data_IF_951829966433
#
_entry.id   IF_951829966433
#
_cell.length_a   1.000
_cell.length_b   1.000
_cell.length_c   1.000
_cell.angle_alpha   90.00
_cell.angle_beta   90.00
_cell.angle_gamma   90.00
#
_symmetry.space_group_name_H-M   'P 1'
#
loop_
_entity.id
_entity.type
_entity.pdbx_description
1 polymer ?
#
# COMPACT_ATOMS: atom_id res chain seq x y z
N UNK A 1 -33.29 -9.46 7.14
CA UNK A 1 -32.48 -8.48 6.58
C UNK A 1 -31.53 -7.85 7.69
N UNK A 2 -30.33 -8.53 7.43
CA UNK A 2 -29.42 -7.42 8.20
C UNK A 2 -28.99 -5.97 7.79
N UNK A 3 -29.25 -5.30 8.70
CA UNK A 3 -28.83 -3.99 8.26
C UNK A 3 -27.26 -4.04 8.39
N UNK A 4 -26.83 -3.98 6.90
CA UNK A 4 -25.75 -3.99 6.83
C UNK A 4 -24.90 -2.37 6.95
N UNK A 5 -23.87 -2.50 8.17
CA UNK A 5 -24.04 -0.97 8.63
C UNK A 5 -23.41 -0.31 7.47
N UNK A 6 -24.00 0.86 7.43
CA UNK A 6 -23.66 1.88 5.88
C UNK A 6 -22.47 3.03 6.78
N UNK A 7 -21.07 2.37 6.24
CA UNK A 7 -20.22 3.71 6.80
C UNK A 7 -20.45 4.68 6.52
N UNK A 8 -20.75 5.35 5.10
CA UNK A 8 -21.85 6.65 5.11
C UNK A 8 -23.13 6.27 4.40
N UNK A 9 -24.21 7.77 5.61
CA UNK A 9 -25.56 7.51 5.03
C UNK A 9 -25.84 8.62 3.61
N UNK A 10 -25.01 9.62 3.76
CA UNK A 10 -25.17 9.95 2.40
C UNK A 10 -23.97 11.17 2.04
N UNK A 11 -24.25 12.03 1.23
CA UNK A 11 -22.55 13.14 0.90
C UNK A 11 -23.27 14.22 2.01
N UNK A 12 -24.45 14.66 2.34
CA UNK A 12 -24.46 15.47 3.29
C UNK A 12 -23.80 15.14 4.98
N UNK A 13 -23.84 13.91 5.31
CA UNK A 13 -23.64 12.87 6.07
C UNK A 13 -21.74 13.33 5.97
N UNK A 14 -21.51 12.73 5.15
CA UNK A 14 -19.74 12.98 4.65
C UNK A 14 -19.47 14.62 5.51
N UNK A 15 -20.12 15.70 4.85
CA UNK A 15 -20.09 16.91 5.33
C UNK A 15 -20.34 17.33 7.03
N UNK A 16 -21.35 16.21 7.48
CA UNK A 16 -21.54 16.65 8.88
C UNK A 16 -19.63 15.83 9.48
N UNK A 17 -19.23 14.81 9.38
CA UNK A 17 -18.25 14.40 9.66
C UNK A 17 -17.05 14.96 9.92
N UNK A 18 -16.90 16.11 8.26
CA UNK A 18 -16.16 16.75 7.87
C UNK A 18 -15.53 17.68 9.31
N UNK A 19 -16.87 18.50 9.53
CA UNK A 19 -17.06 19.54 10.34
C UNK A 19 -16.83 18.66 11.96
N UNK A 20 -17.20 17.31 12.37
CA UNK A 20 -16.95 16.94 13.41
C UNK A 20 -15.89 16.55 13.48
N UNK A 21 -14.67 16.00 12.54
CA UNK A 21 -13.77 15.52 12.88
C UNK A 21 -11.66 16.67 11.95
N UNK A 22 -13.11 17.79 11.64
CA UNK A 22 -11.87 18.20 10.99
C UNK A 22 -10.93 17.31 9.89
N UNK A 23 -11.69 16.81 8.98
CA UNK A 23 -10.84 16.18 8.18
C UNK A 23 -11.85 16.56 6.67
N UNK A 24 -10.89 16.51 5.77
CA UNK A 24 -11.60 17.35 4.30
C UNK A 24 -12.96 16.09 4.09
N UNK A 25 -14.05 16.31 3.38
CA UNK A 25 -15.43 15.27 3.27
C UNK A 25 -14.61 14.71 1.94
N UNK A 26 -13.78 15.07 1.54
CA UNK A 26 -13.08 14.09 -0.02
C UNK A 26 -12.41 12.87 0.76
N UNK A 27 -11.41 13.09 1.55
CA UNK A 27 -10.76 11.92 1.90
C UNK A 27 -11.84 10.85 2.93
N UNK A 28 -12.76 11.43 3.49
CA UNK A 28 -13.89 10.77 4.21
C UNK A 28 -14.97 10.08 3.35
N UNK A 29 -15.25 10.59 1.93
CA UNK A 29 -15.84 9.87 0.64
C UNK A 29 -14.81 8.81 0.08
N UNK A 30 -13.55 8.92 -0.31
CA UNK A 30 -12.45 8.03 -0.41
C UNK A 30 -12.30 6.99 0.88
N UNK A 31 -12.60 6.88 1.99
CA UNK A 31 -11.81 5.65 2.84
C UNK A 31 -12.99 5.33 2.59
N UNK A 32 -13.97 5.68 2.77
CA UNK A 32 -15.74 4.82 2.33
C UNK A 32 -15.42 4.12 1.23
N UNK A 33 -15.29 4.86 0.00
CA UNK A 33 -15.02 4.31 -1.28
C UNK A 33 -14.40 2.84 -0.98
N UNK A 34 -13.00 3.25 -0.61
CA UNK A 34 -11.88 2.66 -0.55
C UNK A 34 -12.63 0.69 0.56
N UNK A 35 -13.05 1.12 1.42
CA UNK A 35 -13.84 -0.17 2.08
C UNK A 35 -14.89 -0.84 1.46
N UNK A 36 -15.40 -0.15 0.78
CA UNK A 36 -16.84 -0.58 0.54
C UNK A 36 -16.44 -1.64 -1.00
N UNK A 37 -15.98 -0.81 -1.88
CA UNK A 37 -14.92 -1.19 -2.96
C UNK A 37 -16.40 -0.24 -4.37
N UNK A 38 -16.09 -1.10 -5.13
CA UNK A 38 -16.81 -0.16 -6.27
C UNK A 38 -17.66 -1.09 -6.95
N UNK A 39 -18.74 -1.11 -7.24
CA UNK A 39 -19.75 -1.71 -8.38
C UNK A 39 -19.49 -1.63 -9.91
N UNK A 40 -18.86 -1.90 -10.67
CA UNK A 40 -18.47 -2.17 -12.20
C UNK A 40 -19.08 -3.21 -12.80
N UNK A 41 -19.85 -3.05 -13.56
CA UNK A 41 -20.71 -4.51 -13.86
C UNK A 41 -20.27 -4.65 -15.02
N UNK A 42 -19.16 -3.88 -16.31
CA UNK A 42 -19.06 -4.11 -17.21
C UNK A 42 -17.47 -4.32 -17.71
N UNK A 43 -17.11 -4.99 -16.34
CA UNK A 43 -16.17 -5.67 -16.34
C UNK A 43 -15.80 -7.19 -15.26
N UNK A 44 -15.94 -8.53 -15.59
CA UNK A 44 -15.72 -9.58 -14.78
C UNK A 44 -14.47 -9.48 -14.20
N UNK A 45 -14.13 -8.54 -13.09
CA UNK A 45 -12.82 -8.44 -12.39
C UNK A 45 -13.40 -8.06 -11.17
N UNK A 46 -12.65 -8.91 -10.14
CA UNK A 46 -12.72 -8.81 -8.59
C UNK A 46 -12.15 -7.51 -7.82
N UNK A 47 -11.12 -6.95 -9.32
CA UNK A 47 -10.62 -5.82 -8.45
C UNK A 47 -10.48 -4.77 -10.32
N UNK A 48 -10.28 -3.51 -9.83
CA UNK A 48 -11.14 -2.81 -11.08
C UNK A 48 -9.48 -1.67 -10.33
N UNK A 49 -8.56 -1.21 -11.26
CA UNK A 49 -8.06 0.41 -11.70
C UNK A 49 -8.90 0.98 -12.73
N UNK A 50 -8.49 2.68 -12.13
CA UNK A 50 -9.45 3.54 -12.96
C UNK A 50 -9.03 4.98 -11.94
N UNK A 51 -9.14 5.84 -13.17
CA UNK A 51 -8.99 7.01 -12.62
C UNK A 51 -10.29 7.90 -12.83
N UNK A 52 -10.28 9.05 -11.26
CA UNK A 52 -11.26 10.01 -11.00
C UNK A 52 -10.98 11.02 -11.20
N UNK A 53 -11.92 12.83 -11.15
CA UNK A 53 -11.90 13.53 -10.92
C UNK A 53 -12.85 13.85 -10.30
N UNK A 54 -12.74 14.26 -9.22
CA UNK A 54 -14.10 14.32 -7.95
C UNK A 54 -14.63 15.88 -7.94
N UNK A 55 -15.76 16.20 -7.85
CA UNK A 55 -16.22 17.33 -8.44
C UNK A 55 -16.08 18.22 -6.96
N UNK A 56 -16.21 18.02 -5.77
CA UNK A 56 -15.12 18.34 -4.86
C UNK A 56 -13.91 19.40 -4.72
N UNK A 57 -12.80 18.89 -5.15
CA UNK A 57 -11.46 19.10 -5.43
C UNK A 57 -11.06 19.19 -6.67
N UNK A 58 -10.31 19.83 -7.64
CA UNK A 58 -9.59 19.98 -8.54
C UNK A 58 -8.66 18.90 -8.85
N UNK A 59 -8.33 18.13 -8.24
CA UNK A 59 -7.13 16.98 -8.69
C UNK A 59 -7.53 15.37 -8.82
N UNK A 60 -6.90 15.00 -9.60
CA UNK A 60 -7.06 13.76 -10.15
C UNK A 60 -6.44 12.58 -8.85
N UNK A 61 -7.41 11.34 -9.06
CA UNK A 61 -6.72 10.31 -8.14
C UNK A 61 -6.81 8.78 -8.92
N UNK A 62 -5.63 8.16 -8.92
CA UNK A 62 -5.99 6.83 -9.57
C UNK A 62 -6.28 5.87 -8.66
N UNK A 63 -6.68 4.62 -8.58
CA UNK A 63 -7.77 3.90 -7.51
C UNK A 63 -7.05 2.54 -8.32
N UNK A 64 -7.25 1.57 -6.79
CA UNK A 64 -6.96 0.12 -7.08
C UNK A 64 -8.19 -0.27 -6.20
N UNK A 65 -9.02 -0.54 -6.31
CA UNK A 65 -10.31 -0.91 -5.65
C UNK A 65 -10.92 -2.33 -5.84
N UNK A 66 -11.84 -3.17 -4.84
CA UNK A 66 -12.46 -4.20 -5.17
C UNK A 66 -13.91 -3.78 -5.92
N UNK A 67 -14.17 -5.02 -6.88
CA UNK A 67 -15.10 -4.84 -7.53
C UNK A 67 -16.45 -5.43 -6.54
N UNK A 68 -17.21 -4.87 -6.14
CA UNK A 68 -18.63 -5.25 -5.30
C UNK A 68 -19.53 -4.93 -5.77
N UNK A 69 -20.15 -5.85 -6.61
CA UNK A 69 -21.44 -5.96 -7.01
C UNK A 69 -22.62 -5.14 -5.77
N UNK A 70 -22.65 -5.45 -4.79
CA UNK A 70 -23.49 -4.57 -3.64
C UNK A 70 -23.26 -3.46 -3.07
N UNK A 71 -22.16 -3.11 -3.92
CA UNK A 71 -21.31 -1.25 -3.49
C UNK A 71 -22.22 -0.48 -3.82
N UNK A 72 -22.41 0.65 -2.87
CA UNK A 72 -23.55 1.43 -3.21
C UNK A 72 -22.57 2.59 -4.22
N UNK A 73 -21.48 2.60 -4.11
CA UNK A 73 -20.78 3.54 -5.23
C UNK A 73 -20.86 2.18 -6.08
N UNK A 74 -21.05 2.96 -7.61
CA UNK A 74 -21.24 2.83 -9.06
C UNK A 74 -20.38 3.22 -10.02
N UNK A 75 -19.04 3.25 -10.60
CA UNK A 75 -18.62 3.44 -11.54
C UNK A 75 -19.50 3.08 -12.94
N UNK A 76 -20.18 3.79 -14.06
CA UNK A 76 -20.89 3.90 -14.72
C UNK A 76 -20.17 3.97 -16.51
N UNK A 77 -18.92 4.04 -16.05
CA UNK A 77 -17.86 4.25 -17.46
C UNK A 77 -17.86 5.33 -17.51
N UNK A 78 -18.70 6.32 -17.05
CA UNK A 78 -18.02 7.67 -17.29
C UNK A 78 -17.96 8.32 -15.91
N UNK A 79 -18.63 8.57 -15.01
CA UNK A 79 -18.95 8.98 -13.76
C UNK A 79 -18.74 7.96 -11.97
N UNK A 80 -18.06 8.18 -11.25
CA UNK A 80 -18.27 7.46 -9.90
C UNK A 80 -19.79 7.96 -9.41
N UNK A 81 -20.41 7.34 -8.94
CA UNK A 81 -21.81 7.94 -8.31
C UNK A 81 -22.10 6.98 -6.70
N UNK A 82 -22.01 7.83 -5.83
CA UNK A 82 -22.66 7.00 -4.40
C UNK A 82 -24.20 7.38 -4.21
N UNK A 83 -24.52 6.63 -3.78
CA UNK A 83 -26.07 6.16 -3.95
C UNK A 83 -26.68 6.93 -4.96
N UNK A 84 -26.39 6.90 -6.58
CA UNK A 84 -26.86 7.30 -7.41
C UNK A 84 -26.73 8.94 -7.70
N UNK A 85 -26.36 9.75 -6.81
CA UNK A 85 -25.87 10.51 -6.98
C UNK A 85 -24.19 10.59 -7.09
N UNK A 86 -23.74 11.83 -8.51
CA UNK A 86 -22.38 11.95 -8.95
C UNK A 86 -21.33 12.83 -8.03
N UNK A 87 -20.33 11.84 -8.06
CA UNK A 87 -19.04 12.42 -6.84
C UNK A 87 -17.70 12.58 -7.69
N UNK A 88 -17.73 11.90 -8.71
CA UNK A 88 -16.68 12.40 -9.94
C UNK A 88 -16.93 12.16 -11.23
N UNK A 89 -15.83 12.72 -12.22
CA UNK A 89 -16.17 12.38 -13.10
C UNK A 89 -15.08 11.16 -13.24
N UNK A 90 -14.97 9.60 -14.07
CA UNK A 90 -14.83 8.53 -13.76
C UNK A 90 -14.06 8.10 -14.92
N UNK A 91 -13.07 7.43 -15.51
CA UNK A 91 -12.31 7.30 -16.57
C UNK A 91 -11.45 5.98 -16.72
N UNK A 92 -11.44 5.54 -17.87
CA UNK A 92 -10.66 4.01 -17.94
C UNK A 92 -10.78 2.89 -16.76
N UNK A 93 -11.45 2.02 -17.07
CA UNK A 93 -11.77 0.74 -15.84
C UNK A 93 -10.72 -0.49 -16.63
N UNK A 94 -9.82 -0.73 -15.79
CA UNK A 94 -8.80 -1.82 -16.48
C UNK A 94 -8.72 -2.66 -15.11
N UNK A 95 -7.87 -4.05 -15.60
CA UNK A 95 -7.78 -5.03 -14.24
C UNK A 95 -6.55 -4.89 -13.44
N UNK A 96 -7.13 -5.06 -12.22
CA UNK A 96 -6.41 -4.96 -11.25
C UNK A 96 -5.51 -6.00 -11.54
N UNK A 97 -4.24 -6.02 -11.94
CA UNK A 97 -3.18 -7.31 -12.29
C UNK A 97 -2.02 -7.24 -11.31
N UNK A 98 -1.11 -7.86 -11.06
CA UNK A 98 0.07 -8.51 -9.89
C UNK A 98 0.87 -8.40 -10.79
N UNK A 99 1.41 -7.50 -11.35
CA UNK A 99 2.47 -7.38 -12.48
C UNK A 99 3.76 -7.49 -11.43
N UNK A 100 4.71 -8.21 -12.26
CA UNK A 100 6.26 -8.46 -11.29
C UNK A 100 6.96 -6.86 -11.79
N UNK A 101 6.40 -5.84 -12.42
CA UNK A 101 7.29 -4.83 -12.14
C UNK A 101 6.00 -3.53 -12.70
N UNK A 102 6.19 -2.46 -12.01
CA UNK A 102 5.13 -1.42 -12.01
C UNK A 102 5.94 -0.39 -11.64
N UNK A 103 5.51 1.19 -11.77
CA UNK A 103 5.94 2.28 -11.69
C UNK A 103 4.53 2.96 -10.66
N UNK A 104 4.80 3.43 -9.73
CA UNK A 104 3.94 3.88 -8.58
C UNK A 104 3.77 5.41 -8.54
N UNK A 105 4.92 6.32 -8.80
CA UNK A 105 5.06 8.07 -9.12
C UNK A 105 5.64 8.06 -10.07
N UNK A 106 5.59 8.82 -10.79
CA UNK A 106 5.62 9.52 -12.01
C UNK A 106 6.16 11.54 -12.03
N UNK A 107 6.91 11.63 -12.84
CA UNK A 107 7.27 13.43 -12.63
C UNK A 107 6.87 13.68 -14.39
N UNK A 108 6.83 15.00 -14.60
CA UNK A 108 6.80 15.48 -15.94
C UNK A 108 7.62 16.15 -16.30
N UNK A 109 9.47 15.68 -17.25
CA UNK A 109 10.05 16.15 -17.34
C UNK A 109 9.76 16.50 -18.99
N UNK A 110 10.17 17.61 -19.77
CA UNK A 110 9.97 18.03 -21.19
C UNK A 110 8.52 17.32 -21.61
N UNK A 111 7.22 17.87 -21.09
CA UNK A 111 6.16 16.54 -21.89
C UNK A 111 6.35 15.47 -21.76
N UNK A 112 7.03 14.67 -20.90
CA UNK A 112 7.38 13.03 -21.07
C UNK A 112 7.01 12.63 -19.66
N UNK A 113 5.86 12.01 -18.81
CA UNK A 113 5.88 11.34 -17.83
C UNK A 113 7.32 10.28 -17.50
N UNK A 114 7.78 10.37 -16.66
CA UNK A 114 9.00 9.39 -16.23
C UNK A 114 8.76 8.99 -14.87
N UNK A 115 8.76 7.81 -14.63
CA UNK A 115 8.73 6.86 -13.66
C UNK A 115 9.51 7.04 -12.77
N UNK A 116 9.94 7.52 -11.21
CA UNK A 116 10.26 7.68 -10.28
C UNK A 116 10.81 6.74 -9.31
N UNK A 117 9.57 5.83 -9.08
CA UNK A 117 9.28 4.94 -7.66
C UNK A 117 8.75 3.75 -8.44
N UNK A 118 9.76 2.35 -8.39
CA UNK A 118 9.31 1.25 -9.04
C UNK A 118 8.98 0.41 -7.84
N UNK A 119 8.25 -0.24 -8.67
CA UNK A 119 8.23 -2.16 -7.67
C UNK A 119 8.58 -2.81 -8.30
N UNK A 120 8.61 -4.32 -7.78
CA UNK A 120 9.80 -5.24 -8.13
C UNK A 120 8.79 -6.06 -7.40
N UNK A 121 7.84 -7.32 -7.66
CA UNK A 121 6.95 -7.94 -7.07
C UNK A 121 7.96 -9.59 -7.39
N UNK A 122 9.14 -9.77 -6.47
CA UNK A 122 9.96 -10.78 -7.34
C UNK A 122 9.83 -12.11 -7.24
N UNK A 123 8.87 -12.70 -6.60
CA UNK A 123 8.78 -14.00 -6.51
C UNK A 123 7.26 -13.99 -6.37
N UNK A 124 6.54 -15.40 -7.20
CA UNK A 124 5.15 -15.93 -7.51
C UNK A 124 4.24 -15.83 -6.56
N UNK A 125 3.85 -14.71 -6.22
CA UNK A 125 2.99 -14.95 -5.21
C UNK A 125 1.17 -15.26 -5.39
N UNK A 126 1.31 -16.18 -6.46
CA UNK A 126 0.56 -17.37 -6.38
C UNK A 126 0.95 -18.68 -5.56
N UNK A 127 2.10 -18.46 -5.26
CA UNK A 127 2.38 -19.47 -4.46
C UNK A 127 2.13 -19.33 -3.13
N UNK A 128 1.62 -17.80 -2.31
CA UNK A 128 1.26 -17.59 -1.63
C UNK A 128 0.00 -18.08 -1.06
N UNK A 129 -0.19 -18.94 -0.31
CA UNK A 129 -1.69 -19.56 0.38
C UNK A 129 -2.61 -18.08 1.20
N UNK A 130 -2.09 -16.60 0.92
CA UNK A 130 -2.25 -16.10 2.00
C UNK A 130 -2.25 -15.74 3.34
N UNK A 131 -2.25 -14.22 4.23
CA UNK A 131 -3.03 -13.92 5.25
C UNK A 131 -3.99 -14.30 5.18
N UNK A 132 -5.34 -14.21 5.98
CA UNK A 132 -6.93 -14.03 6.00
C UNK A 132 -7.60 -12.91 5.30
N UNK A 133 -6.86 -12.10 5.52
CA UNK A 133 -7.14 -10.51 5.21
C UNK A 133 -6.45 -10.59 3.32
N UNK A 134 -5.64 -11.45 3.21
CA UNK A 134 -4.91 -10.96 1.98
C UNK A 134 -5.45 -11.40 0.32
N UNK A 135 -5.95 -10.73 -0.25
CA UNK A 135 -6.99 -11.51 -1.87
C UNK A 135 -5.91 -11.30 -3.34
N UNK A 136 -4.53 -11.15 -3.03
CA UNK A 136 -3.53 -10.38 -3.96
C UNK A 136 -2.68 -11.72 -4.75
N UNK A 137 -3.27 -12.40 -4.06
CA UNK A 137 -2.21 -14.09 -4.37
C UNK A 137 -3.09 -14.86 -5.23
N UNK A 138 -5.20 -14.44 -5.41
CA UNK A 138 -5.71 -14.56 -6.85
C UNK A 138 -5.65 -13.99 -7.80
N UNK A 139 -4.99 -12.60 -7.98
CA UNK A 139 -4.63 -12.10 -8.79
C UNK A 139 -3.65 -12.73 -10.03
N UNK A 140 -4.42 -12.29 -11.64
CA UNK A 140 -3.57 -13.05 -12.68
C UNK A 140 -2.43 -11.67 -12.90
N UNK A 141 -1.50 -12.22 -13.43
CA UNK A 141 -0.91 -10.67 -13.74
C UNK A 141 -0.88 -10.77 -15.29
N UNK A 142 -0.22 -9.52 -15.96
CA UNK A 142 -0.72 -9.00 -17.31
C UNK A 142 -0.08 -10.25 -17.87
N UNK A 143 -0.66 -10.56 -19.41
CA UNK A 143 0.00 -11.57 -20.72
C UNK A 143 1.09 -11.57 -20.73
N UNK A 144 2.36 -11.99 -20.37
CA UNK A 144 3.75 -11.72 -21.04
C UNK A 144 4.62 -11.64 -19.73
N UNK A 145 4.00 -11.23 -18.35
CA UNK A 145 4.63 -10.97 -17.16
C UNK A 145 5.65 -12.10 -17.20
N UNK A 146 6.59 -11.83 -16.09
CA UNK A 146 6.71 -13.55 -15.26
C UNK A 146 6.65 -13.44 -14.73
N UNK A 147 6.39 -14.99 -13.86
CA UNK A 147 6.03 -15.47 -12.96
C UNK A 147 6.76 -15.28 -11.33
N UNK A 148 8.22 -14.85 -11.70
CA UNK A 148 9.28 -14.94 -10.86
C UNK A 148 10.45 -13.79 -11.15
N UNK A 149 10.80 -13.21 -10.35
CA UNK A 149 12.32 -12.80 -10.55
C UNK A 149 13.41 -13.19 -9.81
N UNK A 150 13.25 -13.85 -9.55
CA UNK A 150 14.37 -14.68 -8.67
C UNK A 150 16.24 -14.98 -9.32
N UNK A 151 16.06 -14.89 -10.72
CA UNK A 151 16.93 -15.39 -11.39
C UNK A 151 17.76 -14.00 -11.79
N UNK A 152 18.87 -13.73 -11.73
CA UNK A 152 19.52 -12.81 -12.21
C UNK A 152 19.19 -12.45 -14.18
N UNK A 153 19.04 -13.21 -14.78
CA UNK A 153 19.33 -13.59 -16.31
C UNK A 153 17.13 -13.03 -16.60
N UNK A 154 16.38 -13.38 -15.93
CA UNK A 154 14.92 -13.08 -15.43
C UNK A 154 14.86 -11.52 -15.02
N UNK A 155 15.31 -11.12 -13.90
CA UNK A 155 15.27 -9.44 -13.58
C UNK A 155 15.84 -8.83 -14.82
N UNK A 156 16.90 -9.37 -15.37
CA UNK A 156 17.67 -8.13 -16.73
C UNK A 156 16.59 -8.38 -17.45
N UNK A 157 16.16 -9.61 -18.33
CA UNK A 157 14.76 -9.95 -19.48
C UNK A 157 13.83 -8.79 -18.61
N UNK A 158 13.41 -8.81 -17.27
CA UNK A 158 12.39 -7.90 -17.30
C UNK A 158 12.82 -6.91 -17.31
N UNK A 159 13.63 -6.31 -16.49
CA UNK A 159 13.98 -4.73 -16.67
C UNK A 159 14.49 -4.43 -18.27
N UNK A 160 15.02 -4.77 -19.06
CA UNK A 160 15.57 -4.12 -20.31
C UNK A 160 14.05 -3.83 -21.06
N UNK A 161 12.80 -5.19 -20.96
CA UNK A 161 11.40 -4.79 -21.37
C UNK A 161 10.74 -3.24 -20.82
N UNK A 162 10.80 -3.49 -19.54
CA UNK A 162 10.68 -1.97 -19.06
C UNK A 162 11.00 -1.00 -19.79
N UNK A 163 12.52 -0.50 -19.65
CA UNK A 163 13.16 0.20 -19.96
C UNK A 163 12.89 0.37 -21.64
N UNK A 164 12.78 -0.77 -22.33
CA UNK A 164 12.23 -0.13 -23.78
C UNK A 164 10.84 0.37 -23.80
N UNK A 165 9.93 -0.33 -22.89
CA UNK A 165 8.55 -0.26 -23.11
C UNK A 165 8.73 1.59 -22.95
N UNK A 166 9.22 2.04 -22.00
CA UNK A 166 8.92 3.33 -21.39
C UNK A 166 9.73 4.24 -21.84
N UNK A 167 11.12 3.49 -23.07
CA UNK A 167 11.83 4.19 -23.93
C UNK A 167 12.99 5.06 -23.26
N UNK A 168 13.16 4.40 -21.80
CA UNK A 168 14.47 4.66 -20.82
C UNK A 168 16.15 3.81 -21.38
N UNK A 169 17.22 4.55 -21.40
CA UNK A 169 18.26 3.94 -21.49
C UNK A 169 19.09 3.22 -20.08
N UNK A 170 18.51 3.48 -18.66
CA UNK A 170 18.78 3.11 -17.90
C UNK A 170 17.93 3.62 -16.19
N UNK A 171 18.28 3.21 -15.38
CA UNK A 171 17.27 3.78 -14.25
C UNK A 171 17.74 4.61 -13.31
N UNK A 172 19.34 5.40 -13.77
CA UNK A 172 19.66 6.42 -12.65
C UNK A 172 18.68 7.63 -12.66
N UNK A 173 17.50 7.97 -12.88
CA UNK A 173 16.92 8.99 -12.60
C UNK A 173 15.31 7.78 -11.28
N UNK A 174 15.53 6.71 -11.34
CA UNK A 174 14.21 6.72 -10.20
C UNK A 174 15.34 5.98 -8.95
N UNK A 175 14.48 7.08 -8.06
CA UNK A 175 14.67 7.63 -6.82
C UNK A 175 14.69 6.16 -5.80
N UNK A 176 13.43 5.18 -6.14
CA UNK A 176 13.45 4.26 -5.11
C UNK A 176 12.44 3.04 -5.94
N UNK A 177 12.93 1.88 -5.67
CA UNK A 177 12.60 0.55 -5.92
C UNK A 177 12.24 -0.56 -4.53
N UNK A 178 10.41 -0.39 -4.44
CA UNK A 178 10.32 -1.38 -3.65
C UNK A 178 10.42 -3.09 -4.06
N UNK A 179 10.84 -3.51 -3.52
CA UNK A 179 11.03 -4.36 -3.20
C UNK A 179 9.98 -5.35 -2.67
N UNK A 180 9.15 -6.18 -3.24
CA UNK A 180 7.74 -6.80 -2.55
C UNK A 180 8.18 -8.59 -2.58
N UNK A 181 8.58 -9.06 -2.05
CA UNK A 181 8.78 -10.36 -1.66
C UNK A 181 7.99 -10.94 -1.08
N UNK A 182 7.31 -11.71 -1.35
CA UNK A 182 6.43 -12.96 -1.04
C UNK A 182 7.26 -14.15 -1.01
N UNK A 183 7.16 -15.24 0.38
CA UNK A 183 7.83 -16.65 0.31
C UNK A 183 8.67 -17.11 0.09
N UNK A 184 9.88 -16.40 -0.31
CA UNK A 184 11.41 -17.10 0.15
C UNK A 184 11.21 -17.82 1.84
N UNK A 185 11.71 -19.09 1.28
CA UNK A 185 12.08 -20.29 2.32
C UNK A 185 12.43 -19.78 3.92
N UNK A 186 13.34 -19.14 3.66
CA UNK A 186 14.24 -18.07 4.75
C UNK A 186 14.58 -17.04 4.71
N UNK A 187 15.35 -16.41 5.51
CA UNK A 187 16.26 -15.41 5.41
C UNK A 187 17.40 -15.24 5.03
N UNK A 188 17.84 -16.52 4.60
CA UNK A 188 19.45 -16.42 3.88
C UNK A 188 18.82 -15.66 2.19
N UNK A 189 17.94 -17.09 1.54
CA UNK A 189 17.20 -16.90 0.25
C UNK A 189 16.70 -15.23 0.14
N UNK A 190 16.11 -14.81 1.16
CA UNK A 190 15.29 -13.31 1.21
C UNK A 190 16.97 -12.47 1.26
N UNK A 191 17.74 -12.69 1.44
CA UNK A 191 18.72 -11.43 1.69
C UNK A 191 20.15 -11.75 0.57
N UNK A 192 20.15 -13.13 -0.01
CA UNK A 192 20.79 -13.51 -1.18
C UNK A 192 19.90 -12.57 -2.08
N UNK A 193 18.75 -12.80 -2.18
CA UNK A 193 17.74 -12.33 -3.19
C UNK A 193 17.44 -10.52 -2.95
N UNK A 194 18.18 -10.18 -2.31
CA UNK A 194 17.82 -8.80 -2.36
C UNK A 194 19.60 -8.20 -2.90
N UNK A 195 20.77 -8.46 -2.13
CA UNK A 195 21.58 -8.29 -2.56
C UNK A 195 21.96 -8.54 -3.98
N UNK A 196 21.35 -9.92 -4.90
CA UNK A 196 21.30 -9.59 -6.22
C UNK A 196 20.67 -8.40 -6.62
N UNK A 197 19.46 -8.45 -6.36
CA UNK A 197 18.50 -7.56 -7.08
C UNK A 197 19.42 -6.27 -6.96
N UNK A 198 20.01 -5.33 -6.05
CA UNK A 198 21.13 -4.74 -5.50
C UNK A 198 22.23 -4.59 -6.68
N UNK A 199 22.83 -5.69 -6.74
CA UNK A 199 24.24 -5.89 -7.69
C UNK A 199 23.74 -5.08 -8.80
N UNK A 200 22.65 -5.75 -9.31
CA UNK A 200 21.96 -5.57 -10.87
C UNK A 200 21.96 -4.73 -11.04
N UNK A 201 20.56 -4.11 -10.49
CA UNK A 201 20.18 -2.50 -10.29
C UNK A 201 21.11 -1.61 -10.76
N UNK A 202 22.40 -1.91 -9.47
CA UNK A 202 23.21 -0.94 -9.50
C UNK A 202 24.51 -0.69 -10.88
N UNK A 203 24.67 -2.38 -11.10
CA UNK A 203 25.87 -2.29 -12.50
C UNK A 203 25.42 -2.47 -13.45
N UNK A 204 24.26 -2.77 -13.77
CA UNK A 204 23.75 -3.14 -15.19
C UNK A 204 22.74 -2.32 -15.30
N UNK A 205 22.09 -1.30 -14.82
CA UNK A 205 21.33 -0.08 -14.91
C UNK A 205 21.25 1.12 -14.33
N UNK A 206 22.28 1.29 -13.86
CA UNK A 206 22.59 2.44 -13.00
C UNK A 206 21.73 3.11 -11.84
N UNK A 207 21.42 2.26 -11.42
CA UNK A 207 20.30 2.61 -9.80
C UNK A 207 21.33 2.91 -9.39
N UNK A 208 20.35 4.41 -8.69
CA UNK A 208 21.31 5.13 -7.56
C UNK A 208 20.46 5.43 -6.75
N UNK A 209 18.79 4.76 -6.65
CA UNK A 209 17.86 5.46 -5.68
C UNK A 209 17.59 4.45 -4.14
N UNK A 210 16.95 4.69 -3.70
CA UNK A 210 16.88 3.79 -2.56
C UNK A 210 16.13 2.34 -2.87
N UNK A 211 16.69 1.38 -2.02
CA UNK A 211 16.14 -0.29 -2.13
C UNK A 211 15.24 -0.26 -0.35
N UNK A 212 13.84 -0.65 -1.14
CA UNK A 212 12.68 -0.72 -0.21
C UNK A 212 12.39 -2.05 -0.07
N UNK A 213 12.96 -2.73 0.99
CA UNK A 213 12.39 -4.15 0.95
C UNK A 213 11.04 -4.16 2.37
N UNK A 214 10.10 -4.94 1.70
CA UNK A 214 8.69 -4.79 2.02
C UNK A 214 8.21 -6.40 2.29
N UNK A 215 8.53 -6.30 4.07
CA UNK A 215 8.73 -8.07 4.11
C UNK A 215 8.75 -8.21 5.97
N UNK A 216 9.10 -9.50 6.43
CA UNK A 216 9.34 -9.79 7.48
C UNK A 216 10.48 -10.83 7.92
N UNK A 217 11.17 -11.32 6.77
CA UNK A 217 12.09 -12.43 6.88
C UNK A 217 13.24 -12.01 6.98
N UNK A 218 13.43 -10.88 6.91
CA UNK A 218 15.10 -10.37 7.35
C UNK A 218 14.71 -9.75 9.03
N UNK A 219 15.69 -10.59 9.63
CA UNK A 219 15.62 -10.50 11.47
C UNK A 219 16.83 -10.82 12.61
N UNK A 220 17.46 -11.16 11.39
CA UNK A 220 19.17 -11.35 12.27
C UNK A 220 19.74 -10.13 11.90
N UNK A 221 20.66 -9.71 13.55
CA UNK A 221 21.52 -8.82 13.28
C UNK A 221 22.74 -9.19 12.04
N UNK A 222 23.15 -9.96 11.84
CA UNK A 222 23.90 -10.66 10.58
C UNK A 222 23.47 -10.31 9.07
N UNK A 223 22.28 -10.43 8.93
CA UNK A 223 21.46 -10.04 7.85
C UNK A 223 21.26 -8.80 7.90
N UNK A 224 20.68 -8.02 8.77
CA UNK A 224 20.84 -6.73 8.92
C UNK A 224 22.37 -5.55 8.71
N UNK A 225 22.87 -6.22 9.22
CA UNK A 225 24.66 -5.85 8.82
C UNK A 225 24.91 -6.01 7.52
N UNK A 226 24.85 -6.63 6.97
CA UNK A 226 24.73 -7.27 5.39
C UNK A 226 24.20 -6.60 4.56
N UNK A 227 22.52 -6.12 5.24
CA UNK A 227 22.05 -4.91 4.15
C UNK A 227 22.49 -3.75 4.32
N UNK A 228 23.17 -2.83 5.49
CA UNK A 228 23.42 -2.12 5.64
C UNK A 228 24.81 -1.89 4.64
N UNK A 229 25.33 -3.16 4.96
CA UNK A 229 27.33 -2.49 4.21
C UNK A 229 26.85 -2.92 2.53
N UNK A 230 25.96 -3.87 1.95
CA UNK A 230 26.30 -3.80 0.75
C UNK A 230 25.23 -2.67 -0.26
N UNK A 231 23.77 -2.59 0.84
CA UNK A 231 22.95 -1.80 -0.06
C UNK A 231 23.34 -0.01 0.05
N UNK A 232 23.54 0.63 -0.92
CA UNK A 232 23.76 1.76 -0.61
C UNK A 232 22.88 2.74 0.13
N UNK A 233 21.34 2.91 -0.32
CA UNK A 233 20.36 3.24 0.66
C UNK A 233 19.15 2.17 0.95
N UNK A 234 18.60 2.12 1.95
CA UNK A 234 17.76 0.79 2.44
C UNK A 234 17.11 1.21 3.35
N UNK A 235 15.73 0.91 2.89
CA UNK A 235 14.71 0.77 4.02
C UNK A 235 13.92 -0.91 4.21
N UNK A 236 13.93 -0.77 5.42
CA UNK A 236 12.48 -2.06 5.86
C UNK A 236 11.37 -1.23 5.96
N UNK A 237 9.95 -2.04 5.63
CA UNK A 237 8.94 -1.53 5.70
C UNK A 237 8.24 -3.19 6.37
N UNK A 238 8.54 -3.17 7.25
CA UNK A 238 8.06 -4.83 8.32
C UNK A 238 6.54 -4.50 8.05
N UNK A 239 6.15 -5.84 7.42
CA UNK A 239 4.78 -6.17 7.71
C UNK A 239 4.14 -6.35 9.26
N UNK A 240 4.09 -5.91 10.01
CA UNK A 240 2.94 -5.80 10.60
C UNK A 240 1.54 -6.47 10.69
N UNK A 241 0.81 -5.89 9.65
CA UNK A 241 -0.47 -6.12 9.22
C UNK A 241 -1.45 -5.95 10.09
N UNK A 242 -1.47 -6.50 11.55
CA UNK A 242 -2.61 -6.53 12.84
C UNK A 242 -1.44 -6.83 13.85
N UNK A 243 -1.99 -6.13 15.13
CA UNK A 243 -1.22 -6.32 16.56
C UNK A 243 -2.20 -6.75 17.62
N UNK A 244 -3.42 -7.50 17.01
CA UNK A 244 -4.28 -8.53 17.81
C UNK A 244 -4.30 -10.23 17.10
N UNK A 245 -4.63 -10.94 17.35
CA UNK A 245 -5.28 -12.16 16.80
C UNK A 245 -4.40 -13.09 15.66
N UNK A 246 -3.55 -12.65 15.80
CA UNK A 246 -1.98 -12.70 14.57
C UNK A 246 -1.84 -14.13 14.62
N UNK A 247 -1.97 -14.63 15.61
CA UNK A 247 -1.87 -16.39 14.88
C UNK A 247 -3.09 -16.78 14.18
N UNK A 248 -4.42 -15.89 14.21
CA UNK A 248 -5.27 -16.42 13.62
C UNK A 248 -5.06 -15.70 12.17
N UNK A 249 -4.39 -14.88 11.86
CA UNK A 249 -4.60 -13.85 10.49
C UNK A 249 -3.22 -14.14 9.36
N UNK A 250 -2.15 -14.41 10.55
CA UNK A 250 -0.85 -14.26 9.71
C UNK A 250 -0.68 -15.93 9.52
N UNK A 251 0.56 -15.91 8.31
CA UNK A 251 1.37 -17.26 8.27
C UNK A 251 2.05 -17.31 9.37
N UNK A 252 2.73 -18.33 9.61
CA UNK A 252 3.93 -18.53 10.62
C UNK A 252 5.36 -18.07 10.43
N UNK A 253 5.44 -17.55 9.55
CA UNK A 253 6.62 -17.15 8.94
C UNK A 253 6.76 -15.56 9.02
N UNK A 254 5.37 -14.84 9.13
CA UNK A 254 5.04 -13.04 9.23
C UNK A 254 4.71 -13.17 10.51
N UNK A 255 4.66 -14.39 11.43
CA UNK A 255 4.45 -13.96 12.94
C UNK A 255 5.08 -13.68 13.58
N UNK A 256 6.05 -13.14 13.44
CA UNK A 256 7.38 -12.49 14.27
C UNK A 256 7.11 -11.73 15.60
N UNK A 257 6.85 -11.94 16.76
CA UNK A 257 6.37 -10.97 17.67
C UNK A 257 6.44 -9.64 17.85
N UNK A 258 5.24 -8.61 18.11
CA UNK A 258 5.50 -7.66 18.01
C UNK A 258 6.64 -6.48 19.21
N UNK A 259 7.52 -7.50 20.05
CA UNK A 259 8.40 -6.75 20.83
C UNK A 259 9.94 -7.23 20.28
N UNK A 260 9.69 -8.40 19.21
CA UNK A 260 10.50 -8.87 18.52
C UNK A 260 10.75 -8.01 17.14
N UNK A 261 9.89 -7.40 16.85
CA UNK A 261 9.80 -6.87 15.07
C UNK A 261 10.29 -4.95 15.79
N UNK A 262 9.90 -4.86 16.59
CA UNK A 262 10.46 -3.38 16.96
C UNK A 262 12.36 -3.54 17.63
N UNK A 263 12.76 -4.70 17.79
CA UNK A 263 13.81 -4.73 18.28
C UNK A 263 14.68 -4.82 17.16
N UNK A 264 14.18 -5.27 16.15
CA UNK A 264 14.54 -5.35 14.35
C UNK A 264 14.42 -4.14 13.96
N UNK A 265 13.40 -3.05 14.02
CA UNK A 265 13.38 -1.94 13.87
C UNK A 265 14.01 -1.08 14.21
N UNK A 266 14.46 -0.94 15.56
CA UNK A 266 15.47 -0.28 16.46
C UNK A 266 17.05 -0.55 15.98
N UNK A 267 17.35 -2.18 15.86
CA UNK A 267 18.82 -2.39 15.37
C UNK A 267 19.31 -2.07 14.11
N UNK A 268 17.82 -2.21 12.63
CA UNK A 268 18.02 -1.62 11.27
C UNK A 268 18.69 0.02 11.61
N UNK A 269 17.53 0.59 11.93
CA UNK A 269 17.67 2.16 12.55
C UNK A 269 19.01 2.53 12.66
N UNK A 270 19.42 1.88 13.96
CA UNK A 270 20.90 1.96 14.29
C UNK A 270 22.13 1.74 13.22
N UNK A 271 21.81 0.59 12.26
CA UNK A 271 22.66 0.72 11.60
C UNK A 271 22.43 1.78 10.34
N UNK A 272 21.41 2.23 10.39
CA UNK A 272 21.15 3.59 9.09
C UNK A 272 20.51 3.23 7.73
N UNK A 273 19.70 1.83 8.42
CA UNK A 273 18.81 1.49 7.76
C UNK A 273 17.75 2.11 7.53
N UNK A 274 16.70 2.77 7.03
CA UNK A 274 15.69 3.60 7.22
C UNK A 274 14.06 1.94 7.05
N UNK A 275 13.23 2.96 8.12
CA UNK A 275 12.51 1.64 8.63
C UNK A 275 11.07 2.42 9.01
N UNK A 276 9.95 1.46 8.31
CA UNK A 276 8.69 1.58 8.47
C UNK A 276 7.80 0.13 8.96
N UNK A 277 6.47 0.53 8.95
CA UNK A 277 5.70 -0.71 8.97
C UNK A 277 4.51 -0.75 8.15
N UNK A 278 4.00 -1.58 7.80
CA UNK A 278 3.18 -1.81 7.20
C UNK A 278 1.83 -2.86 8.50
N UNK A 279 0.72 -1.85 8.27
CA UNK A 279 -0.47 -2.01 8.59
C UNK A 279 -1.79 -1.84 8.32
N UNK A 280 -2.94 -2.73 8.64
CA UNK A 280 -4.02 -3.23 8.16
C UNK A 280 -4.71 -2.42 8.47
N UNK A 281 -5.74 -0.98 8.44
CA UNK A 281 -6.53 -0.30 9.68
C UNK A 281 -8.27 -1.56 9.48
N UNK A 282 -8.94 -1.58 10.33
CA UNK A 282 -9.49 -2.24 10.43
C UNK A 282 -9.74 -3.10 11.00
N UNK A 283 -8.46 -4.30 11.45
CA UNK A 283 -8.59 -5.53 12.20
C UNK A 283 -8.61 -5.18 13.57
N UNK A 284 -8.05 -4.45 13.88
CA UNK A 284 -8.09 -4.29 15.76
C UNK A 284 -8.72 -3.31 16.66
N UNK A 285 -8.71 -3.28 17.57
CA UNK A 285 -9.73 -2.12 18.13
C UNK A 285 -9.07 -0.79 18.57
N UNK A 286 -9.31 0.18 18.36
CA UNK A 286 -8.23 1.82 18.50
C UNK A 286 -7.86 1.78 19.52
N UNK A 287 -7.98 1.75 20.92
CA UNK A 287 -7.10 1.51 21.78
C UNK A 287 -5.85 0.86 21.17
N UNK A 288 -6.15 -0.68 21.31
CA UNK A 288 -4.73 -1.46 20.77
C UNK A 288 -3.88 -0.78 19.81
N UNK A 289 -4.65 -0.23 18.83
CA UNK A 289 -3.90 0.58 17.80
C UNK A 289 -2.88 1.70 17.83
N UNK A 290 -4.12 2.69 18.53
CA UNK A 290 -3.18 3.72 18.93
C UNK A 290 -1.67 3.14 20.19
N UNK A 291 -1.98 2.38 21.29
CA UNK A 291 -0.76 1.95 22.45
C UNK A 291 0.38 1.23 21.05
N UNK A 292 -0.23 0.44 20.73
CA UNK A 292 0.98 -0.17 20.02
C UNK A 292 1.78 0.55 18.79
N UNK A 293 1.08 1.88 18.15
CA UNK A 293 1.59 2.49 17.34
C UNK A 293 2.72 3.95 17.75
N UNK A 294 2.21 3.95 19.12
CA UNK A 294 2.89 4.79 20.02
C UNK A 294 4.41 4.10 20.72
N UNK A 295 4.26 2.58 20.73
CA UNK A 295 5.24 1.56 20.89
C UNK A 295 6.70 2.22 19.72
N UNK A 296 6.12 1.76 18.81
CA UNK A 296 6.86 1.83 17.00
C UNK A 296 7.02 3.07 16.70
N UNK A 297 6.41 4.43 17.05
CA UNK A 297 7.23 5.50 16.87
C UNK A 297 8.84 5.63 17.14
N UNK A 298 9.20 5.75 18.24
CA UNK A 298 10.69 5.66 18.52
C UNK A 298 11.66 4.76 17.04
N UNK A 299 11.04 3.73 16.70
CA UNK A 299 11.97 2.52 15.76
C UNK A 299 11.56 3.08 14.52
N UNK A 300 10.64 4.31 13.96
CA UNK A 300 10.37 4.39 12.62
C UNK A 300 11.14 5.70 12.09
N UNK A 301 11.71 5.85 11.12
CA UNK A 301 12.28 7.04 10.30
C UNK A 301 11.45 7.33 9.24
N UNK A 302 10.32 6.27 8.43
CA UNK A 302 9.25 7.02 7.71
C UNK A 302 8.22 6.91 8.37
N UNK A 303 6.97 7.51 7.84
CA UNK A 303 5.40 7.63 8.31
C UNK A 303 5.05 6.09 7.94
N UNK A 304 4.10 5.13 9.37
CA UNK A 304 3.90 3.95 8.82
C UNK A 304 2.84 4.19 7.35
N UNK A 305 3.11 3.07 6.79
CA UNK A 305 2.01 2.53 5.98
C UNK A 305 0.75 1.86 6.28
N UNK A 306 -0.39 2.48 6.20
CA UNK A 306 -1.61 2.46 7.01
C UNK A 306 -2.67 2.00 5.59
N UNK A 307 -2.69 1.07 5.56
CA UNK A 307 -3.49 0.07 4.51
C UNK A 307 -5.26 0.45 5.14
N UNK A 308 -6.59 0.57 4.93
CA UNK A 308 -7.70 0.24 4.75
C UNK A 308 -7.89 -1.35 4.57
N UNK A 309 -8.68 -2.19 5.18
CA UNK A 309 -9.46 -3.49 4.76
C UNK A 309 -10.22 -3.47 3.96
N UNK A 310 -9.90 -3.81 2.60
CA UNK A 310 -10.81 -4.42 1.24
C UNK A 310 -11.26 -5.69 1.75
N UNK A 311 -12.29 -5.89 0.93
CA UNK A 311 -13.00 -7.15 1.08
C UNK A 311 -12.58 -7.80 -0.71
N UNK A 312 -11.43 -8.53 -0.42
CA UNK A 312 -11.12 -9.11 -1.88
C UNK A 312 -11.92 -10.56 -2.04
N UNK A 313 -12.87 -11.26 -1.02
CA UNK A 313 -13.23 -12.62 -1.19
C UNK A 313 -14.71 -12.06 -0.19
N UNK A 314 -15.80 -12.74 -0.74
CA UNK A 314 -17.12 -13.01 0.18
C UNK A 314 -16.62 -13.26 2.09
N UNK A 315 -16.95 -12.58 2.45
CA UNK A 315 -17.15 -13.52 3.74
C UNK A 315 -15.61 -12.74 4.63
N UNK A 316 -14.46 -11.94 3.86
CA UNK A 316 -13.23 -11.33 4.40
C UNK A 316 -13.64 -10.20 5.26
N UNK A 317 -15.39 -9.33 5.19
CA UNK A 317 -15.53 -8.40 6.10
C UNK A 317 -16.03 -8.34 7.92
N UNK A 318 -15.78 -10.07 7.79
CA UNK A 318 -16.34 -10.89 9.34
C UNK A 318 -14.78 -10.42 9.58
N UNK A 319 -13.74 -10.42 8.93
CA UNK A 319 -12.44 -10.15 9.93
C UNK A 319 -12.37 -8.85 10.33
N UNK A 320 -13.31 -8.35 10.04
CA UNK A 320 -12.71 -6.21 10.72
C UNK A 320 -13.21 -6.70 12.44
N UNK A 321 -12.75 -5.82 12.66
CA UNK A 321 -13.05 -5.24 14.18
C UNK A 321 -14.88 -5.31 13.96
N UNK A 322 -15.09 -5.50 15.15
CA UNK A 322 -16.33 -4.60 15.48
C UNK A 322 -16.86 -3.44 15.00
N UNK A 323 -15.97 -2.16 15.91
CA UNK A 323 -15.79 -1.23 15.62
C UNK A 323 -15.65 -0.18 14.47
N UNK A 324 -14.81 -1.36 13.27
CA UNK A 324 -14.55 -0.80 12.28
C UNK A 324 -15.68 -1.72 10.96
N UNK A 325 -16.35 -1.75 11.65
CA UNK A 325 -18.08 -1.50 10.62
C UNK A 325 -18.68 0.10 10.59
N UNK A 326 -18.07 1.06 11.06
CA UNK A 326 -18.70 2.49 11.02
C UNK A 326 -17.06 3.55 10.55
N UNK A 327 -17.87 4.46 9.83
CA UNK A 327 -16.56 5.54 8.83
C UNK A 327 -16.01 6.09 10.49
N UNK A 328 -16.17 6.53 11.60
CA UNK A 328 -16.16 6.91 12.72
C UNK A 328 -14.69 6.60 13.20
N UNK A 329 -14.68 5.10 13.39
CA UNK A 329 -13.28 4.49 13.09
C UNK A 329 -12.05 4.94 12.43
N UNK A 330 -12.38 4.85 11.38
CA UNK A 330 -11.23 5.09 10.98
C UNK A 330 -11.01 6.54 10.49
N UNK A 331 -11.89 7.54 10.87
CA UNK A 331 -11.60 8.96 11.32
C UNK A 331 -11.16 9.12 12.55
N UNK A 332 -11.66 8.68 13.71
CA UNK A 332 -10.77 8.56 14.82
C UNK A 332 -9.08 8.13 15.09
N UNK A 333 -9.08 7.27 13.83
CA UNK A 333 -7.99 6.83 13.76
C UNK A 333 -7.05 7.61 13.10
N UNK A 334 -7.34 8.14 12.09
CA UNK A 334 -6.69 8.97 11.68
C UNK A 334 -6.21 10.33 12.35
N UNK A 335 -6.81 10.81 13.17
CA UNK A 335 -6.84 11.74 14.09
C UNK A 335 -5.74 11.43 14.98
N UNK A 336 -5.63 10.33 15.88
CA UNK A 336 -5.07 9.53 16.87
C UNK A 336 -3.63 9.65 15.77
N UNK A 337 -3.34 9.26 14.75
CA UNK A 337 -1.96 9.06 13.91
C UNK A 337 -1.39 10.76 13.56
N UNK A 338 -1.84 11.78 13.32
CA UNK A 338 -1.88 13.34 13.32
C UNK A 338 -1.60 13.70 14.82
N UNK A 339 -2.32 13.31 15.58
CA UNK A 339 -1.66 13.53 17.11
C UNK A 339 -0.44 12.61 17.35
N UNK A 340 -0.54 11.51 17.03
CA UNK A 340 0.95 10.65 17.55
C UNK A 340 1.72 11.26 16.48
N UNK A 341 2.35 11.54 16.06
CA UNK A 341 2.87 12.25 15.08
C UNK A 341 3.47 13.22 14.87
N UNK A 342 2.22 14.50 15.58
CA UNK A 342 2.43 16.00 15.52
C UNK A 342 4.02 16.38 15.69
N UNK A 343 4.29 16.25 16.31
CA UNK A 343 5.88 16.61 16.52
C UNK A 343 6.97 15.98 16.05
N UNK A 344 6.52 15.03 15.29
CA UNK A 344 7.48 14.18 14.76
C UNK A 344 7.43 14.48 12.52
N UNK A 345 8.53 14.53 12.65
CA UNK A 345 8.68 15.30 11.15
C UNK A 345 8.77 14.05 9.81
N UNK A 346 7.44 13.60 10.46
CA UNK A 346 6.86 11.80 9.72
C UNK A 346 5.73 12.33 9.21
N UNK A 347 5.58 12.23 7.83
CA UNK A 347 3.86 12.37 7.55
C UNK A 347 3.71 11.65 6.39
N UNK A 348 2.72 10.91 6.01
CA UNK A 348 2.18 10.14 4.89
C UNK A 348 2.75 10.56 3.28
N UNK A 349 2.84 9.94 2.64
CA UNK A 349 2.85 9.80 1.11
C UNK A 349 1.94 9.44 0.50
N UNK A 350 1.44 10.74 0.06
CA UNK A 350 -0.05 9.96 -0.75
C UNK A 350 0.22 8.61 -2.28
N UNK A 351 1.62 9.35 -2.57
CA UNK A 351 1.48 7.71 -3.42
C UNK A 351 1.95 6.59 -3.19
N UNK A 352 1.92 6.56 -1.77
CA UNK A 352 2.52 5.38 -1.14
C UNK A 352 1.40 4.29 -0.79
N UNK A 353 0.14 4.67 -1.02
CA UNK A 353 -0.79 3.97 -0.64
C UNK A 353 -2.43 4.33 -1.14
N UNK A 354 -2.72 2.89 -1.94
CA UNK A 354 -4.08 3.58 -2.81
C UNK A 354 -4.90 3.84 -1.88
N UNK A 355 -5.10 3.21 -0.73
CA UNK A 355 -6.03 2.79 0.23
C UNK A 355 -5.70 3.25 1.63
N UNK A 356 -5.10 4.48 1.56
CA UNK A 356 -4.54 4.75 3.13
C UNK A 356 -5.94 5.79 3.76
N UNK A 357 -5.50 6.67 4.72
CA UNK A 357 -6.35 7.16 5.95
C UNK A 357 -6.31 8.60 5.45
N UNK A 358 -5.25 8.86 4.19
CA UNK A 358 -4.88 10.75 3.94
C UNK A 358 -4.67 10.51 2.52
N UNK A 359 -5.61 11.27 2.47
CA UNK A 359 -5.65 11.20 0.06
C UNK A 359 -5.33 12.97 -0.15
N UNK A 360 -5.91 14.21 1.08
CA UNK A 360 -5.59 15.47 0.63
C UNK A 360 -4.56 15.82 1.53
N UNK A 361 -4.92 16.07 2.58
CA UNK A 361 -4.63 16.46 3.58
C UNK A 361 -3.82 15.31 5.27
N UNK A 362 -3.11 16.39 6.03
CA UNK A 362 -1.87 15.45 7.12
C UNK A 362 -2.21 16.47 8.16
N UNK A 363 -2.54 16.60 9.23
CA UNK A 363 -2.37 18.14 10.62
C UNK A 363 -3.04 19.00 10.31
N UNK A 364 -3.97 19.39 9.21
CA UNK A 364 -4.60 20.60 8.46
C UNK A 364 -3.34 20.89 7.14
N UNK A 365 -2.72 20.43 6.76
CA UNK A 365 -1.91 20.51 5.80
C UNK A 365 -1.90 20.24 4.11
N UNK A 366 -2.03 20.50 3.49
CA UNK A 366 -1.99 20.01 2.10
C UNK A 366 -0.72 18.66 1.70
N UNK A 367 -0.94 17.83 1.31
CA UNK A 367 -0.43 16.43 0.99
C UNK A 367 0.24 16.81 -0.71
N UNK A 368 1.20 17.25 -1.24
CA UNK A 368 1.64 17.25 -2.33
C UNK A 368 2.11 15.83 -2.50
N UNK A 369 1.84 15.37 -4.07
CA UNK A 369 2.66 14.07 -5.05
C UNK A 369 1.01 13.82 -5.85
N UNK A 370 1.39 12.86 -6.34
CA UNK A 370 -0.01 12.18 -7.78
C UNK A 370 -0.51 11.70 -6.40
N UNK A 371 -1.93 11.71 -6.60
CA UNK A 371 -2.83 10.86 -6.13
C UNK A 371 -3.19 9.68 -6.40
N UNK A 372 -2.73 8.41 -5.54
CA UNK A 372 -3.26 6.68 -5.85
C UNK A 372 -4.21 6.47 -4.91
#
# INVERSE_FOLDING_TARGET
MKNKNAFLESLEHAFKLEKKYDVPAIDILLISLNIEGVNYPFLDSKRVRFKISPYLINEDFYLALTNTKDSRWIHNGKKLLFKNKPIAKAELVENDTCDSTYFRKFVNIKNHKIGTEMTINSNNRRKCSGCKFCGTYKLNSAKGDEDDLTSPQRLRKRINYVLANEKLEDLSHVKGISIVTGCFENEKDTLEHILMLNDILKNDYNFKGELKYMGSQITSIKSLKKMAEYVNSATIAMTIECFTRRNQMLKPEKNISLDKSRKILNTAKDLGINTTILYIMGLDPLEIFSDEIKKYVPVLTEFPIINTMQEYIPGQADLRHLSANRIEYYLNARKMLEDIFKDKNLKPKVWQDYRGLFFTEYGGKKLNGIKI
#
